data_IF_507239235503
#
_entry.id   IF_507239235503
#
_cell.length_a   1.000
_cell.length_b   1.000
_cell.length_c   1.000
_cell.angle_alpha   90.00
_cell.angle_beta   90.00
_cell.angle_gamma   90.00
#
_symmetry.space_group_name_H-M   'P 1'
#
loop_
_entity.id
_entity.type
_entity.pdbx_description
1 polymer ?
#
# COMPACT_ATOMS: atom_id res chain seq x y z
N UNK A 1 1.36 -14.19 -7.72
CA UNK A 1 0.98 -13.16 -8.99
C UNK A 1 1.75 -11.73 -9.08
N UNK A 2 2.88 -11.72 -9.63
CA UNK A 2 3.33 -10.64 -9.75
C UNK A 2 3.21 -9.46 -11.02
N UNK A 3 3.17 -8.37 -10.64
CA UNK A 3 2.69 -6.91 -11.35
C UNK A 3 3.65 -6.17 -10.89
N UNK A 4 3.29 -4.98 -12.11
CA UNK A 4 4.16 -3.24 -12.24
C UNK A 4 3.19 -2.45 -12.74
N UNK A 5 3.31 -1.21 -12.12
CA UNK A 5 2.83 -0.12 -12.66
C UNK A 5 3.25 1.06 -12.12
N UNK A 6 3.02 1.63 -13.54
CA UNK A 6 3.58 2.88 -13.47
C UNK A 6 2.52 4.43 -13.17
N UNK A 7 3.20 5.30 -12.52
CA UNK A 7 1.90 6.46 -12.56
C UNK A 7 2.76 7.75 -12.06
N UNK A 8 2.55 8.95 -12.12
CA UNK A 8 2.58 10.26 -11.57
C UNK A 8 2.16 11.12 -10.78
N UNK A 9 2.65 11.59 -9.67
CA UNK A 9 2.39 12.47 -8.40
C UNK A 9 2.52 13.45 -9.48
N UNK A 10 1.34 14.49 -9.55
CA UNK A 10 1.44 15.63 -9.49
C UNK A 10 2.26 17.10 -9.06
N UNK A 11 3.28 16.98 -8.22
CA UNK A 11 4.01 17.37 -7.38
C UNK A 11 5.55 17.10 -7.38
N UNK A 12 6.29 17.82 -6.51
CA UNK A 12 7.86 17.82 -6.65
C UNK A 12 7.98 16.38 -6.01
N UNK A 13 9.30 16.13 -6.31
CA UNK A 13 9.24 14.80 -5.01
C UNK A 13 9.61 15.60 -3.84
N UNK A 14 9.81 16.56 -3.37
CA UNK A 14 10.19 17.31 -2.25
C UNK A 14 8.63 17.21 -1.11
N UNK A 15 8.00 17.67 -2.35
CA UNK A 15 6.68 17.55 -1.85
C UNK A 15 5.91 16.06 -1.32
N UNK A 16 6.52 15.22 -2.33
CA UNK A 16 6.57 13.86 -1.65
C UNK A 16 6.94 13.43 -0.89
N UNK A 17 8.27 13.44 -0.16
CA UNK A 17 8.06 13.09 0.54
C UNK A 17 8.19 13.94 2.06
N UNK A 18 7.42 14.89 2.26
CA UNK A 18 6.63 15.85 3.04
C UNK A 18 5.88 14.99 3.45
N UNK A 19 4.88 14.99 2.38
CA UNK A 19 3.67 14.04 2.45
C UNK A 19 3.88 12.33 2.79
N UNK A 20 4.78 11.71 2.60
CA UNK A 20 5.23 10.58 2.92
C UNK A 20 6.00 10.54 4.48
N UNK A 21 6.43 11.84 4.94
CA UNK A 21 6.72 11.89 6.04
C UNK A 21 5.77 12.07 7.39
N UNK A 22 4.64 12.52 7.06
CA UNK A 22 3.66 13.08 7.33
C UNK A 22 2.36 12.01 8.23
N UNK A 23 2.57 12.06 9.35
CA UNK A 23 1.62 10.50 10.42
C UNK A 23 0.35 10.94 9.74
N UNK A 24 -0.64 12.56 9.64
CA UNK A 24 -1.51 12.52 8.93
C UNK A 24 -2.01 12.51 7.84
N UNK A 25 -1.40 12.15 6.35
CA UNK A 25 -1.05 11.30 5.37
C UNK A 25 -1.66 9.95 5.97
N UNK A 26 -0.82 9.37 6.29
CA UNK A 26 -1.32 7.91 6.68
C UNK A 26 -3.00 7.53 7.01
N UNK A 27 -3.17 8.27 7.93
CA UNK A 27 -4.26 8.54 9.08
C UNK A 27 -5.35 8.83 7.79
N UNK A 28 -5.06 9.65 7.15
CA UNK A 28 -6.31 9.84 6.24
C UNK A 28 -6.11 8.95 4.58
N UNK A 29 -5.06 8.32 4.57
CA UNK A 29 -5.46 7.00 3.50
C UNK A 29 -6.14 5.96 4.48
N UNK A 30 -6.07 5.85 5.48
CA UNK A 30 -6.71 4.86 6.36
C UNK A 30 -7.65 4.72 6.37
N UNK A 31 -8.63 6.26 6.38
CA UNK A 31 -10.16 6.62 6.44
C UNK A 31 -10.42 6.29 4.47
N UNK A 32 -9.50 6.97 4.00
CA UNK A 32 -9.70 6.44 2.89
C UNK A 32 -9.89 4.70 1.74
N UNK A 33 -8.96 4.77 2.61
CA UNK A 33 -9.26 2.62 2.44
C UNK A 33 -10.64 1.88 3.75
N UNK A 34 -11.32 2.84 3.92
CA UNK A 34 -12.66 2.23 5.31
C UNK A 34 -11.79 1.53 6.40
N UNK A 35 -10.50 1.59 6.63
CA UNK A 35 -10.06 0.76 7.66
C UNK A 35 -10.51 1.12 8.89
N UNK A 36 -11.39 0.06 9.37
CA UNK A 36 -12.00 0.00 11.02
C UNK A 36 -10.95 0.71 11.76
N UNK A 37 -10.96 1.44 12.98
CA UNK A 37 -10.13 1.75 13.52
C UNK A 37 -8.43 1.67 13.77
N UNK A 38 -8.16 2.31 12.83
CA UNK A 38 -6.86 2.58 12.73
C UNK A 38 -5.99 3.13 13.82
N UNK A 39 -5.10 1.84 13.79
CA UNK A 39 -3.50 2.96 14.62
C UNK A 39 -2.44 2.74 13.51
N UNK A 40 -2.21 3.74 14.00
CA UNK A 40 -0.48 4.18 12.36
C UNK A 40 0.79 4.38 13.73
N UNK A 41 1.70 3.75 13.95
CA UNK A 41 2.90 3.86 13.85
C UNK A 41 3.84 3.86 13.44
N UNK A 42 4.53 5.65 13.60
CA UNK A 42 5.48 6.71 12.42
C UNK A 42 6.62 6.47 13.16
N UNK A 43 7.59 6.12 12.62
CA UNK A 43 8.83 6.81 13.17
C UNK A 43 9.79 7.38 12.14
N UNK A 44 9.43 8.68 11.77
CA UNK A 44 10.15 9.47 10.87
C UNK A 44 11.51 9.81 11.38
N UNK A 45 12.62 9.93 10.25
CA UNK A 45 14.02 10.04 10.55
C UNK A 45 14.47 11.51 9.40
N UNK A 46 15.53 11.92 9.33
CA UNK A 46 15.85 12.47 7.91
C UNK A 46 15.63 12.20 6.54
N UNK A 47 15.97 11.11 6.52
CA UNK A 47 16.16 10.50 5.19
C UNK A 47 15.05 8.99 5.19
N UNK A 48 14.75 8.78 6.14
CA UNK A 48 13.43 7.41 6.32
C UNK A 48 12.32 7.73 7.04
N UNK A 49 11.34 7.01 6.43
CA UNK A 49 10.47 6.90 7.36
C UNK A 49 9.84 5.34 7.45
N UNK A 50 10.04 4.69 8.85
CA UNK A 50 9.17 3.50 8.56
C UNK A 50 7.79 3.77 9.59
N UNK A 51 7.13 3.32 8.92
CA UNK A 51 5.46 3.06 9.42
C UNK A 51 4.99 1.81 9.52
N UNK A 52 3.59 1.46 10.44
CA UNK A 52 2.66 0.53 10.84
C UNK A 52 1.71 0.93 10.61
N UNK A 53 0.61 0.99 9.67
CA UNK A 53 -0.78 0.64 10.08
C UNK A 53 -1.31 -0.19 9.93
N UNK A 54 -2.26 -0.52 11.12
CA UNK A 54 -3.27 -1.69 11.91
C UNK A 54 -4.61 -1.18 11.50
N UNK A 55 -5.83 -2.48 11.33
CA UNK A 55 -6.83 -1.78 11.74
C UNK A 55 -7.48 -2.60 10.79
N UNK A 56 -9.29 -2.76 10.98
CA UNK A 56 -9.84 -3.77 10.71
C UNK A 56 -10.16 -3.90 8.90
N UNK A 57 -10.64 -5.01 8.73
CA UNK A 57 -10.61 -5.27 7.06
C UNK A 57 -12.43 -4.44 6.89
N UNK A 58 -12.41 -4.22 6.21
CA UNK A 58 -14.03 -3.52 5.83
C UNK A 58 -14.47 -4.58 5.09
N UNK A 59 -15.94 -5.08 5.98
CA UNK A 59 -16.26 -6.57 5.51
C UNK A 59 -17.40 -6.26 3.99
N UNK A 60 -18.12 -5.12 4.09
CA UNK A 60 -18.25 -4.93 2.92
C UNK A 60 -17.42 -5.06 1.25
N UNK A 61 -16.18 -4.64 1.17
CA UNK A 61 -15.44 -4.57 0.36
C UNK A 61 -14.60 -6.49 0.15
N UNK A 62 -14.68 -7.09 1.27
CA UNK A 62 -14.52 -8.30 0.99
C UNK A 62 -15.33 -9.91 -0.09
N UNK A 63 -14.91 -10.14 -1.08
CA UNK A 63 -15.72 -11.22 -1.74
C UNK A 63 -16.17 -11.80 -1.29
N UNK A 64 -17.48 -12.29 -1.54
CA UNK A 64 -18.31 -13.20 -0.98
C UNK A 64 -17.39 -14.82 -0.78
N UNK A 65 -17.06 -15.27 -2.12
CA UNK A 65 -16.26 -16.31 -1.87
C UNK A 65 -15.18 -16.73 -0.66
N UNK A 66 -14.90 -15.56 -0.15
CA UNK A 66 -14.01 -15.46 0.53
C UNK A 66 -13.87 -15.04 2.15
N UNK A 67 -15.22 -14.31 2.45
CA UNK A 67 -16.03 -14.00 3.49
C UNK A 67 -15.82 -15.41 4.48
N UNK A 68 -15.73 -16.12 4.08
CA UNK A 68 -15.70 -17.58 4.81
C UNK A 68 -14.51 -18.20 5.72
N UNK A 69 -13.21 -17.44 4.97
CA UNK A 69 -12.09 -18.05 5.17
C UNK A 69 -11.48 -16.47 5.97
N UNK A 70 -12.27 -15.46 6.41
CA UNK A 70 -11.94 -14.41 6.94
C UNK A 70 -12.48 -14.37 7.88
N UNK A 71 -12.12 -14.27 9.26
CA UNK A 71 -12.49 -13.77 10.66
C UNK A 71 -13.13 -12.27 10.53
N UNK A 72 -14.27 -12.10 10.43
CA UNK A 72 -14.88 -10.45 11.06
C UNK A 72 -14.12 -9.60 12.00
N UNK A 73 -12.97 -10.22 12.76
CA UNK A 73 -12.48 -9.73 13.93
C UNK A 73 -11.46 -9.56 13.12
N UNK A 74 -10.87 -10.01 11.96
CA UNK A 74 -9.02 -10.22 11.64
C UNK A 74 -8.77 -8.42 11.49
N UNK A 75 -7.82 -8.72 11.63
CA UNK A 75 -6.70 -6.94 11.33
C UNK A 75 -5.74 -6.88 10.58
N UNK A 76 -5.86 -5.95 8.79
CA UNK A 76 -5.07 -5.61 8.10
C UNK A 76 -3.42 -5.17 8.89
N UNK A 77 -2.54 -5.46 8.33
CA UNK A 77 -1.14 -4.49 8.82
C UNK A 77 -0.60 -4.20 7.34
N UNK A 78 -0.17 -2.74 7.30
CA UNK A 78 0.36 -2.04 6.52
C UNK A 78 1.68 -1.53 6.81
N UNK A 79 3.14 -2.45 6.47
CA UNK A 79 4.50 -2.04 7.38
C UNK A 79 5.13 -1.31 5.55
N UNK A 80 5.24 0.25 6.27
CA UNK A 80 6.21 0.89 5.04
C UNK A 80 7.54 1.16 5.94
N UNK A 81 8.41 1.05 4.65
CA UNK A 81 10.06 1.72 4.85
C UNK A 81 10.13 2.60 3.78
N UNK A 82 10.26 3.83 3.60
CA UNK A 82 10.55 4.92 2.27
C UNK A 82 11.83 5.44 2.93
N UNK A 83 12.93 5.51 2.09
CA UNK A 83 14.05 6.37 2.39
C UNK A 83 14.62 6.95 1.22
N UNK A 84 14.66 8.34 0.99
CA UNK A 84 15.21 9.13 0.46
C UNK A 84 16.92 9.17 -0.21
N UNK A 85 17.12 9.15 -1.45
CA UNK A 85 18.56 9.05 -1.78
C UNK A 85 18.66 10.02 -2.35
N UNK A 86 19.40 11.16 -1.82
CA UNK A 86 19.64 12.59 -2.60
C UNK A 86 18.32 13.54 -2.48
N UNK A 87 18.46 14.13 -3.73
CA UNK A 87 17.40 15.38 -3.80
C UNK A 87 16.23 15.16 -4.72
N UNK A 88 16.21 13.70 -6.07
CA UNK A 88 15.82 13.18 -6.70
C UNK A 88 15.37 11.36 -6.58
N UNK A 89 15.29 10.95 -5.58
CA UNK A 89 14.90 9.60 -5.59
C UNK A 89 14.92 9.65 -4.36
N UNK A 90 13.46 8.51 -4.10
CA UNK A 90 13.43 7.81 -3.02
C UNK A 90 12.72 6.06 -3.39
N UNK A 91 13.17 5.42 -2.42
CA UNK A 91 12.91 3.88 -2.83
C UNK A 91 11.92 3.72 -1.49
N UNK A 92 10.90 2.73 -1.46
CA UNK A 92 10.33 2.38 -0.79
C UNK A 92 9.53 1.12 -0.49
N UNK A 93 9.59 0.21 0.45
CA UNK A 93 9.25 -1.11 0.67
C UNK A 93 7.54 -0.92 1.05
N UNK A 94 6.70 -1.71 0.99
CA UNK A 94 5.49 -1.58 1.04
C UNK A 94 5.22 -3.63 1.30
N UNK A 95 4.51 -4.06 2.46
CA UNK A 95 3.79 -5.07 2.78
C UNK A 95 2.48 -5.17 3.85
N UNK A 96 1.59 -6.05 3.04
CA UNK A 96 0.40 -5.62 3.28
C UNK A 96 -0.32 -7.37 4.00
N UNK A 97 -0.29 -7.42 5.14
CA UNK A 97 -0.82 -9.05 5.47
C UNK A 97 -1.85 -8.51 6.22
N UNK A 98 -2.67 -9.95 6.93
CA UNK A 98 -4.13 -9.61 7.45
C UNK A 98 -4.23 -11.12 8.58
N UNK A 99 -4.01 -11.01 9.83
CA UNK A 99 -4.00 -11.96 10.60
C UNK A 99 -4.89 -12.70 10.11
N UNK A 100 -4.86 -14.30 9.91
CA UNK A 100 -5.81 -15.30 9.64
C UNK A 100 -6.37 -15.71 8.03
N UNK A 101 -5.69 -14.67 7.62
CA UNK A 101 -5.95 -14.53 6.13
C UNK A 101 -4.88 -14.85 5.09
N UNK A 102 -5.00 -15.93 3.88
CA UNK A 102 -4.48 -16.27 3.66
C UNK A 102 -4.06 -15.84 2.18
N UNK A 103 -3.55 -14.14 2.33
CA UNK A 103 -3.49 -13.45 1.52
C UNK A 103 -2.12 -12.57 1.99
N UNK A 104 -1.19 -12.18 0.95
CA UNK A 104 -0.41 -10.80 1.41
C UNK A 104 0.38 -10.62 -0.09
N UNK A 105 0.80 -9.06 0.20
CA UNK A 105 1.63 -8.55 -0.75
C UNK A 105 2.55 -8.00 -0.07
N UNK A 106 3.64 -8.19 -1.25
CA UNK A 106 5.09 -7.35 -0.89
C UNK A 106 5.00 -6.23 -2.46
N UNK A 107 5.71 -4.97 -2.23
CA UNK A 107 6.15 -4.25 -3.07
C UNK A 107 7.72 -3.24 -2.91
N UNK A 108 7.83 -2.81 -4.23
CA UNK A 108 8.80 -2.56 -4.29
C UNK A 108 8.55 -0.99 -5.32
N UNK A 109 8.78 0.27 -4.58
CA UNK A 109 8.39 1.34 -5.19
C UNK A 109 9.87 2.45 -5.12
N UNK A 110 9.76 2.32 -6.66
CA UNK A 110 10.79 3.93 -7.04
C UNK A 110 10.40 5.00 -7.36
N UNK A 111 10.72 6.14 -6.86
CA UNK A 111 10.11 7.34 -7.19
C UNK A 111 11.43 8.42 -7.66
N UNK A 112 11.00 8.91 -9.00
CA UNK A 112 12.25 9.70 -9.25
C UNK A 112 11.39 11.42 -9.78
N UNK A 113 12.45 12.23 -9.18
CA UNK A 113 11.69 13.64 -9.60
C UNK A 113 12.23 14.04 -10.72
N UNK A 114 11.22 14.99 -11.30
CA UNK A 114 11.11 15.17 -12.94
C UNK A 114 10.67 16.83 -12.14
N UNK A 115 11.47 17.93 -11.76
CA UNK A 115 10.90 19.45 -12.01
C UNK A 115 9.72 19.50 -10.73
N UNK A 116 8.34 19.77 -11.59
CA UNK A 116 6.92 19.69 -10.89
C UNK A 116 6.49 18.36 -10.55
N UNK A 117 6.90 17.12 -11.13
CA UNK A 117 6.53 15.61 -11.17
C UNK A 117 7.09 14.79 -10.56
N UNK A 118 6.62 13.54 -10.06
CA UNK A 118 7.44 12.73 -9.75
C UNK A 118 7.04 11.43 -10.18
N UNK A 119 7.96 10.90 -10.83
CA UNK A 119 7.69 9.77 -12.02
C UNK A 119 7.69 8.29 -10.37
N UNK A 120 6.81 7.08 -10.60
CA UNK A 120 6.46 6.28 -9.56
C UNK A 120 6.06 4.66 -10.35
N UNK A 121 7.75 3.77 -10.22
CA UNK A 121 7.52 2.67 -10.39
C UNK A 121 7.03 1.68 -9.52
N UNK A 122 5.94 0.70 -9.55
CA UNK A 122 6.11 -0.21 -8.22
C UNK A 122 5.86 -1.71 -8.77
N UNK A 123 6.33 -2.28 -8.28
CA UNK A 123 6.50 -3.66 -8.73
C UNK A 123 6.77 -4.55 -7.55
N UNK A 124 5.83 -5.62 -7.60
CA UNK A 124 5.47 -6.28 -6.44
C UNK A 124 5.05 -7.91 -6.97
N UNK A 125 4.36 -8.30 -5.67
CA UNK A 125 4.13 -9.66 -5.66
C UNK A 125 2.74 -9.83 -4.60
N UNK A 126 1.45 -10.58 -5.62
CA UNK A 126 0.37 -10.56 -4.50
C UNK A 126 -0.17 -12.03 -4.49
N UNK A 127 -0.36 -12.75 -3.33
CA UNK A 127 -0.21 -14.07 -3.09
C UNK A 127 -1.72 -13.86 -2.43
N UNK A 128 -2.53 -15.14 -3.20
CA UNK A 128 -3.64 -15.51 -2.49
C UNK A 128 -3.67 -17.01 -2.08
N UNK A 129 -3.03 -17.68 -1.39
CA UNK A 129 -3.19 -19.11 -1.09
C UNK A 129 -4.71 -19.95 -0.57
N UNK A 130 -5.50 -19.78 -0.85
CA UNK A 130 -7.06 -20.26 -1.44
C UNK A 130 -6.60 -21.57 -2.02
N UNK A 131 -7.30 -22.86 -1.52
CA UNK A 131 -7.24 -23.72 -3.26
C UNK A 131 -8.39 -23.25 -4.35
N UNK A 132 -8.09 -23.57 -5.25
CA UNK A 132 -8.91 -23.32 -6.36
C UNK A 132 -9.34 -21.81 -7.19
N UNK A 133 -9.28 -21.26 -5.53
CA UNK A 133 -9.70 -18.85 -6.06
C UNK A 133 -8.51 -18.44 -6.29
N UNK A 134 -7.15 -19.10 -5.47
CA UNK A 134 -6.17 -18.12 -5.18
C UNK A 134 -5.56 -17.06 -6.61
N UNK A 135 -5.35 -18.04 -7.57
CA UNK A 135 -5.05 -17.14 -8.82
C UNK A 135 -6.21 -16.25 -9.31
N UNK A 136 -7.17 -16.66 -9.75
CA UNK A 136 -7.99 -15.57 -10.32
C UNK A 136 -8.38 -14.44 -9.05
N UNK A 137 -8.20 -14.65 -7.85
CA UNK A 137 -8.76 -13.14 -6.99
C UNK A 137 -7.24 -12.66 -7.00
N UNK A 138 -6.22 -13.28 -7.03
CA UNK A 138 -4.72 -12.41 -7.63
C UNK A 138 -4.79 -11.76 -9.10
N UNK A 139 -5.83 -12.38 -9.89
CA UNK A 139 -6.02 -11.57 -10.89
C UNK A 139 -6.51 -10.14 -10.75
N UNK A 140 -7.91 -10.68 -10.16
CA UNK A 140 -9.26 -9.65 -10.36
C UNK A 140 -8.18 -8.07 -9.18
N UNK A 141 -7.36 -8.84 -7.89
CA UNK A 141 -6.91 -7.38 -7.09
C UNK A 141 -5.90 -6.84 -8.01
N UNK A 142 -5.09 -7.49 -8.39
CA UNK A 142 -3.91 -7.18 -9.60
C UNK A 142 -4.76 -6.07 -10.73
N UNK A 143 -5.32 -6.50 -11.15
CA UNK A 143 -6.45 -5.75 -12.30
C UNK A 143 -7.14 -4.64 -11.66
N UNK A 144 -7.16 -4.32 -10.31
CA UNK A 144 -7.81 -2.97 -9.75
C UNK A 144 -6.65 -2.22 -9.41
N UNK A 145 -5.31 -2.86 -9.08
CA UNK A 145 -4.24 -1.78 -8.59
C UNK A 145 -4.21 -0.13 -9.50
N UNK A 146 -4.12 0.01 -10.88
CA UNK A 146 -3.89 1.15 -11.32
C UNK A 146 -5.28 2.35 -10.48
N UNK A 147 -6.59 1.57 -10.33
CA UNK A 147 -6.99 2.43 -9.94
C UNK A 147 -6.95 2.66 -8.44
N UNK A 148 -6.24 2.04 -7.54
CA UNK A 148 -5.95 2.48 -6.30
C UNK A 148 -3.97 3.33 -6.33
N UNK A 149 -4.11 2.99 -7.63
CA UNK A 149 -2.52 4.14 -7.91
C UNK A 149 -3.01 5.14 -7.96
N UNK A 150 -3.87 5.63 -8.50
CA UNK A 150 -5.05 6.85 -9.20
C UNK A 150 -5.41 7.25 -7.80
N UNK A 151 -5.78 6.63 -6.85
CA UNK A 151 -6.70 7.03 -5.84
C UNK A 151 -5.47 8.06 -4.72
N UNK A 152 -4.07 7.33 -4.80
CA UNK A 152 -2.76 7.72 -3.89
C UNK A 152 -2.18 9.18 -4.76
N UNK A 153 -3.03 10.06 -5.95
CA UNK A 153 -2.56 10.76 -6.08
C UNK A 153 -3.72 11.98 -6.16
#
# INVERSE_FOLDING_TARGET
MEFKETFQYPASIDRVWEMLSDPEYAADRAKELRITAPSVDSDAHENKVIRTTTGGIPQDEIPAAVKKFISPSAKATLKEVWERHGNERISGRIEVSAQGVPAHLNAHMELAGKSDVTDVTMRGELRVNIPLLGRRLEKEAIGAAPLLAKAEV
#
